data_IF_714845860135
#
_entry.id   IF_714845860135
#
_cell.length_a   1.000
_cell.length_b   1.000
_cell.length_c   1.000
_cell.angle_alpha   90.00
_cell.angle_beta   90.00
_cell.angle_gamma   90.00
#
_symmetry.space_group_name_H-M   'P 1'
#
loop_
_entity.id
_entity.type
_entity.pdbx_description
1 polymer ?
#
# COMPACT_ATOMS: atom_id res chain seq x y z
N UNK A 1 -10.84 -14.05 -3.14
CA UNK A 1 -11.48 -13.48 -4.07
C UNK A 1 -12.52 -14.54 -5.33
N UNK A 2 -11.66 -15.66 -4.79
CA UNK A 2 -12.08 -17.05 -5.78
C UNK A 2 -13.85 -17.64 -5.69
N UNK A 3 -13.69 -16.98 -4.08
CA UNK A 3 -15.21 -16.88 -3.46
C UNK A 3 -16.51 -16.28 -4.12
N UNK A 4 -16.15 -15.13 -4.27
CA UNK A 4 -16.99 -14.01 -4.81
C UNK A 4 -16.73 -13.73 -6.15
N UNK A 5 -16.07 -14.15 -7.03
CA UNK A 5 -16.23 -14.16 -8.40
C UNK A 5 -17.16 -15.31 -8.90
N UNK A 6 -17.32 -16.50 -8.24
CA UNK A 6 -18.60 -17.31 -8.57
C UNK A 6 -19.38 -17.03 -8.95
N UNK A 7 -20.07 -15.54 -7.81
CA UNK A 7 -21.49 -14.88 -7.31
C UNK A 7 -21.07 -13.20 -8.96
N UNK A 8 -19.93 -13.62 -9.35
CA UNK A 8 -19.90 -11.75 -10.27
C UNK A 8 -19.42 -11.08 -9.50
N UNK A 9 -18.94 -11.06 -8.03
CA UNK A 9 -18.65 -10.18 -7.57
C UNK A 9 -17.04 -10.05 -6.90
N UNK A 10 -16.32 -9.42 -6.40
CA UNK A 10 -15.29 -8.78 -6.30
C UNK A 10 -15.03 -7.85 -4.97
N UNK A 11 -14.15 -7.65 -3.89
CA UNK A 11 -13.66 -6.73 -3.32
C UNK A 11 -12.95 -5.51 -4.34
N UNK A 12 -13.53 -4.45 -3.41
CA UNK A 12 -13.52 -3.25 -4.86
C UNK A 12 -11.56 -2.85 -4.67
N UNK A 13 -11.10 -3.08 -3.39
CA UNK A 13 -9.96 -3.11 -3.48
C UNK A 13 -8.58 -4.34 -2.83
N UNK A 14 -7.59 -4.27 -3.26
CA UNK A 14 -6.76 -4.96 -2.87
C UNK A 14 -5.59 -5.27 -2.16
N UNK A 15 -4.10 -5.98 -1.72
CA UNK A 15 -3.57 -5.16 -1.99
C UNK A 15 -2.50 -6.19 -2.88
N UNK A 16 -1.05 -5.83 -3.75
CA UNK A 16 -0.82 -6.13 -5.28
C UNK A 16 -0.41 -7.82 -4.32
N UNK A 17 0.13 -8.21 -3.55
CA UNK A 17 -0.17 -9.60 -3.18
C UNK A 17 -1.09 -10.52 -2.60
N UNK A 18 -1.68 -11.45 -3.13
CA UNK A 18 -2.91 -11.50 -2.60
C UNK A 18 -2.84 -12.82 -1.14
N UNK A 19 -1.60 -13.46 -1.08
CA UNK A 19 -1.81 -14.53 -0.08
C UNK A 19 -1.53 -13.73 0.98
N UNK A 20 -2.05 -13.24 1.06
CA UNK A 20 -2.12 -12.02 2.92
C UNK A 20 -3.47 -12.03 3.80
N UNK A 21 -3.66 -12.40 4.94
CA UNK A 21 -4.64 -12.63 5.67
C UNK A 21 -5.36 -11.24 5.50
N UNK A 22 -6.93 -11.75 5.73
CA UNK A 22 -7.88 -10.56 6.13
C UNK A 22 -7.36 -9.42 7.02
N UNK A 23 -7.40 -10.31 8.41
CA UNK A 23 -7.56 -9.81 9.50
C UNK A 23 -5.83 -8.56 9.66
N UNK A 24 -5.00 -9.47 9.07
CA UNK A 24 -3.44 -8.86 8.83
C UNK A 24 -3.94 -7.29 8.20
N UNK A 25 -4.28 -7.42 6.85
CA UNK A 25 -4.11 -6.29 5.91
C UNK A 25 -5.45 -5.52 6.72
N UNK A 26 -6.43 -5.50 6.88
CA UNK A 26 -6.86 -4.86 7.86
C UNK A 26 -6.69 -3.87 9.20
N UNK A 27 -5.73 -4.88 10.02
CA UNK A 27 -4.89 -4.35 10.81
C UNK A 27 -4.15 -3.20 10.65
N UNK A 28 -3.49 -3.02 9.47
CA UNK A 28 -2.65 -1.42 8.78
C UNK A 28 -3.10 -0.86 7.80
N UNK A 29 -4.25 -1.40 6.20
CA UNK A 29 -5.14 -0.20 5.79
C UNK A 29 -5.24 -1.16 4.93
N UNK A 30 -4.07 -2.01 3.86
CA UNK A 30 -4.41 -2.49 2.96
C UNK A 30 -5.15 -1.42 1.33
N UNK A 31 -3.63 -0.93 1.35
CA UNK A 31 -3.50 0.03 -0.20
C UNK A 31 -3.29 -0.71 -1.55
N UNK A 32 -3.80 -0.60 -2.69
CA UNK A 32 -3.50 -1.12 -3.82
C UNK A 32 -3.51 -0.24 -5.27
N UNK A 33 -3.15 -0.42 -6.18
CA UNK A 33 -3.67 0.39 -7.45
C UNK A 33 -5.15 0.89 -7.38
N UNK A 34 -6.45 0.26 -6.87
CA UNK A 34 -7.66 0.83 -6.69
C UNK A 34 -7.91 1.61 -5.91
N UNK A 35 -7.37 2.23 -4.64
CA UNK A 35 -7.51 2.96 -3.93
C UNK A 35 -7.33 4.03 -4.53
N UNK A 36 -7.09 4.68 -5.25
CA UNK A 36 -7.40 5.95 -5.51
C UNK A 36 -8.82 6.22 -5.90
N UNK A 37 -9.52 4.91 -6.05
CA UNK A 37 -11.02 5.04 -6.77
C UNK A 37 -11.65 4.77 -5.19
N UNK A 38 -11.49 3.76 -4.59
CA UNK A 38 -12.46 3.24 -3.66
C UNK A 38 -11.74 3.54 -2.02
N UNK A 39 -10.60 4.03 -1.67
CA UNK A 39 -9.90 3.64 -0.86
C UNK A 39 -9.10 2.60 -0.35
N UNK A 40 -8.72 2.28 0.89
CA UNK A 40 -8.03 1.12 1.29
C UNK A 40 -9.11 0.06 1.58
N UNK A 41 -8.74 -1.04 1.92
CA UNK A 41 -9.67 -2.32 2.51
C UNK A 41 -10.11 -1.93 3.36
N UNK A 42 -9.72 -1.39 4.44
CA UNK A 42 -10.04 -0.67 5.66
C UNK A 42 -11.52 0.13 5.79
N UNK A 43 -11.21 0.88 4.30
CA UNK A 43 -12.55 1.67 4.24
C UNK A 43 -13.71 0.77 3.44
N UNK A 44 -13.90 -0.20 3.43
CA UNK A 44 -14.48 -1.27 2.76
C UNK A 44 -15.36 -1.83 3.27
N UNK A 45 -15.09 -1.55 4.94
CA UNK A 45 -15.33 -3.16 6.17
C UNK A 45 -16.64 -2.22 6.47
N UNK A 46 -17.71 -3.19 6.64
CA UNK A 46 -18.89 -3.03 7.26
C UNK A 46 -18.90 -3.00 8.81
N UNK A 47 -18.54 -4.34 8.68
CA UNK A 47 -18.85 -4.89 10.53
C UNK A 47 -17.44 -6.01 10.79
N UNK A 48 -17.00 -6.34 12.15
CA UNK A 48 -16.14 -7.15 12.68
C UNK A 48 -16.79 -7.62 13.38
N UNK A 49 -16.40 -9.18 13.59
CA UNK A 49 -16.11 -9.95 15.09
C UNK A 49 -14.22 -9.94 15.32
N UNK A 50 -14.60 -9.68 16.66
CA UNK A 50 -13.04 -9.34 17.11
C UNK A 50 -13.10 -9.88 18.69
N UNK A 51 -11.61 -10.72 18.82
CA UNK A 51 -11.23 -10.85 20.37
C UNK A 51 -10.56 -9.81 20.70
N UNK A 52 -11.07 -9.20 22.25
CA UNK A 52 -10.49 -8.48 22.94
C UNK A 52 -9.51 -9.15 23.61
N UNK A 53 -8.48 -8.09 24.27
CA UNK A 53 -7.32 -8.26 25.04
C UNK A 53 -7.83 -8.74 26.27
N UNK A 54 -8.97 -8.59 26.72
CA UNK A 54 -9.43 -8.96 27.61
C UNK A 54 -10.18 -10.78 27.31
N UNK A 55 -10.11 -10.91 26.31
CA UNK A 55 -11.00 -11.92 25.81
C UNK A 55 -12.32 -12.20 25.47
N UNK A 56 -12.76 -11.18 24.98
CA UNK A 56 -14.49 -10.90 24.94
C UNK A 56 -14.39 -10.83 23.50
N UNK A 57 -15.48 -12.11 23.00
CA UNK A 57 -16.09 -11.89 21.50
C UNK A 57 -16.32 -11.06 21.17
N UNK A 58 -16.38 -9.65 20.69
CA UNK A 58 -17.22 -8.80 20.61
C UNK A 58 -17.42 -8.68 18.80
N UNK A 59 -18.82 -8.12 18.65
CA UNK A 59 -19.24 -7.24 17.11
C UNK A 59 -18.99 -5.68 17.00
N UNK A 60 -18.28 -5.57 16.20
CA UNK A 60 -18.30 -3.86 16.25
C UNK A 60 -18.66 -3.27 14.93
N UNK A 61 -19.27 -1.94 14.55
CA UNK A 61 -19.15 -1.49 13.48
C UNK A 61 -19.85 -0.36 13.51
N UNK A 62 -19.76 0.66 12.74
CA UNK A 62 -20.03 2.47 12.55
C UNK A 62 -21.14 2.93 13.88
N UNK A 63 -21.42 1.97 14.01
CA UNK A 63 -23.16 2.04 14.96
C UNK A 63 -23.03 1.31 16.11
N UNK A 64 -21.88 0.07 16.27
CA UNK A 64 -22.01 -0.58 17.38
C UNK A 64 -20.91 -0.34 17.81
N UNK A 65 -20.50 -0.34 18.99
CA UNK A 65 -18.84 -0.16 19.71
C UNK A 65 -18.39 0.59 18.67
N UNK A 66 -18.49 1.81 18.28
CA UNK A 66 -18.09 2.42 16.98
C UNK A 66 -16.21 2.93 17.50
N UNK A 67 -15.86 3.12 18.62
CA UNK A 67 -14.78 3.06 19.34
C UNK A 67 -14.00 1.74 18.98
N UNK A 68 -14.61 1.34 19.14
CA UNK A 68 -13.30 -0.41 19.12
C UNK A 68 -13.52 -0.74 17.66
N UNK A 69 -14.45 -0.41 16.76
CA UNK A 69 -14.38 -0.69 15.28
C UNK A 69 -13.17 0.41 15.02
N UNK A 70 -13.21 1.97 14.67
CA UNK A 70 -12.11 2.50 14.53
C UNK A 70 -10.58 2.23 15.16
N UNK A 71 -10.58 1.40 16.30
CA UNK A 71 -9.53 1.06 17.13
C UNK A 71 -9.25 0.10 16.33
N UNK A 72 -9.90 -0.90 15.62
CA UNK A 72 -9.28 -2.10 15.31
C UNK A 72 -9.11 -2.43 13.54
N UNK A 73 -9.45 -1.36 12.71
CA UNK A 73 -9.16 -1.21 11.39
C UNK A 73 -7.58 -0.13 11.70
N UNK A 74 -7.01 -0.19 10.62
CA UNK A 74 -5.32 0.63 10.60
C UNK A 74 -5.26 0.55 12.35
N UNK A 75 -5.48 -0.30 12.77
CA UNK A 75 -4.73 -0.20 14.51
C UNK A 75 -3.75 -1.53 15.01
N UNK A 76 -3.18 -1.99 13.67
CA UNK A 76 -1.66 -2.73 14.25
C UNK A 76 -2.17 -3.71 15.10
N UNK A 77 -3.22 -4.28 15.14
CA UNK A 77 -3.58 -5.50 15.98
C UNK A 77 -3.54 -5.06 17.72
N UNK A 78 -3.62 -3.73 17.76
CA UNK A 78 -3.29 -3.44 19.32
C UNK A 78 -4.25 -3.21 19.64
N UNK A 79 -5.54 -3.36 19.70
CA UNK A 79 -7.05 -3.48 20.48
C UNK A 79 -7.74 -4.83 20.70
N UNK A 80 -7.87 -5.75 19.73
CA UNK A 80 -8.29 -6.56 19.01
C UNK A 80 -7.69 -7.72 18.66
N UNK A 81 -8.55 -8.82 17.97
CA UNK A 81 -7.85 -10.09 17.39
C UNK A 81 -9.41 -10.05 16.16
N UNK A 82 -9.20 -9.58 15.17
CA UNK A 82 -9.67 -9.89 14.44
C UNK A 82 -10.46 -11.69 13.89
N UNK A 83 -11.29 -11.74 13.66
CA UNK A 83 -11.75 -13.41 13.65
C UNK A 83 -13.16 -13.30 12.85
N UNK A 84 -13.35 -12.38 12.34
CA UNK A 84 -14.55 -12.32 10.86
C UNK A 84 -14.64 -10.69 10.48
N UNK A 85 -14.60 -10.59 9.34
CA UNK A 85 -15.15 -8.95 8.46
C UNK A 85 -16.16 -9.51 7.86
N UNK A 86 -17.08 -8.27 7.69
CA UNK A 86 -18.19 -7.86 6.27
C UNK A 86 -17.48 -7.12 5.81
N UNK A 87 -17.12 -7.17 4.64
CA UNK A 87 -16.70 -6.40 3.13
C UNK A 87 -17.50 -6.13 2.21
N UNK A 88 -17.92 -4.67 2.11
CA UNK A 88 -18.57 -4.57 0.66
C UNK A 88 -18.00 -5.03 -0.68
N UNK A 89 -18.51 -5.91 -1.68
CA UNK A 89 -18.43 -6.45 -2.56
C UNK A 89 -18.82 -4.82 -3.50
N UNK A 90 -18.24 -5.20 -4.98
CA UNK A 90 -18.69 -4.63 -5.87
C UNK A 90 -19.00 -5.89 -7.03
N UNK A 91 -19.36 -5.22 -8.56
CA UNK A 91 -19.08 -6.43 -10.02
C UNK A 91 -18.04 -6.11 -10.38
N UNK A 92 -17.50 -7.90 -10.34
CA UNK A 92 -16.55 -8.27 -10.90
C UNK A 92 -16.37 -7.97 -12.35
N UNK A 93 -15.11 -7.64 -13.16
CA UNK A 93 -15.15 -7.50 -14.28
C UNK A 93 -14.24 -8.74 -15.32
N UNK A 94 -14.91 -9.26 -15.91
CA UNK A 94 -14.66 -10.70 -17.22
C UNK A 94 -12.91 -10.51 -17.04
N UNK A 95 -12.75 -9.16 -17.86
CA UNK A 95 -11.33 -8.91 -18.49
C UNK A 95 -10.99 -7.57 -17.93
N UNK A 96 -9.37 -7.38 -17.85
CA UNK A 96 -8.82 -6.07 -18.15
C UNK A 96 -7.82 -6.01 -18.93
N UNK A 97 -8.40 -4.65 -19.55
CA UNK A 97 -6.81 -4.09 -20.12
C UNK A 97 -6.04 -3.72 -19.44
N UNK A 98 -4.96 -3.62 -19.74
CA UNK A 98 -3.49 -3.35 -18.88
C UNK A 98 -2.47 -3.16 -19.57
N UNK A 99 -1.51 -1.58 -18.98
CA UNK A 99 -0.73 -1.25 -20.34
C UNK A 99 0.02 -0.55 -18.75
N UNK A 100 1.36 -0.97 -19.60
CA UNK A 100 2.94 -0.55 -18.98
C UNK A 100 3.20 0.76 -19.51
N UNK A 101 2.91 2.05 -19.30
CA UNK A 101 3.29 3.41 -20.14
C UNK A 101 4.72 3.87 -19.53
N UNK A 102 5.77 3.76 -20.29
CA UNK A 102 7.22 4.51 -19.76
C UNK A 102 7.27 5.56 -19.87
N UNK A 103 8.19 6.61 -18.83
CA UNK A 103 8.45 7.73 -18.92
C UNK A 103 9.81 7.78 -18.40
N UNK A 104 10.20 8.91 -18.78
CA UNK A 104 11.68 9.29 -18.47
C UNK A 104 12.14 10.53 -17.43
N UNK A 105 10.86 11.15 -17.26
CA UNK A 105 11.31 12.39 -16.52
C UNK A 105 9.91 12.10 -15.01
N UNK A 106 10.85 12.67 -13.92
CA UNK A 106 10.03 12.02 -12.26
C UNK A 106 8.90 13.00 -12.86
N UNK A 107 9.01 13.90 -12.51
CA UNK A 107 7.74 15.01 -12.75
C UNK A 107 6.67 14.90 -14.10
N UNK A 108 6.95 14.46 -15.11
CA UNK A 108 5.74 14.40 -15.97
C UNK A 108 5.13 12.94 -15.75
N UNK A 109 5.97 11.74 -15.21
CA UNK A 109 5.81 10.40 -14.52
C UNK A 109 4.38 11.27 -13.40
N UNK A 110 4.69 11.73 -12.24
CA UNK A 110 3.76 12.36 -11.37
C UNK A 110 2.67 12.78 -11.60
N UNK A 111 3.05 13.59 -12.55
CA UNK A 111 2.05 14.90 -13.12
C UNK A 111 0.56 14.07 -14.10
N UNK A 112 0.96 12.96 -14.30
CA UNK A 112 0.44 12.24 -15.45
C UNK A 112 -0.44 10.77 -14.27
N UNK A 113 0.21 10.82 -13.41
CA UNK A 113 -0.39 9.62 -12.94
C UNK A 113 -1.67 10.73 -11.68
N UNK A 114 -1.36 11.75 -11.20
CA UNK A 114 -2.00 12.73 -10.29
C UNK A 114 -3.44 12.67 -11.86
N UNK A 115 -3.41 12.80 -12.54
CA UNK A 115 -4.22 13.14 -14.00
C UNK A 115 -4.85 12.08 -13.56
N UNK A 116 -4.53 10.81 -13.69
CA UNK A 116 -5.30 9.50 -13.83
C UNK A 116 -6.28 9.07 -12.95
N UNK A 117 -5.55 9.69 -11.45
CA UNK A 117 -6.94 9.34 -10.58
C UNK A 117 -7.38 10.25 -10.51
N UNK A 118 -7.42 11.66 -10.76
CA UNK A 118 -8.21 12.62 -10.95
C UNK A 118 -9.66 12.65 -12.14
N UNK A 119 -9.05 12.29 -13.15
CA UNK A 119 -10.13 11.74 -14.46
C UNK A 119 -10.80 10.58 -14.11
N UNK A 120 -10.25 9.81 -13.16
CA UNK A 120 -11.04 8.55 -13.05
C UNK A 120 -11.20 7.86 -14.18
N UNK A 121 -10.45 7.45 -15.09
CA UNK A 121 -10.67 6.56 -16.64
C UNK A 121 -9.93 5.20 -16.29
N UNK A 122 -9.35 4.97 -15.48
CA UNK A 122 -8.37 3.52 -14.98
C UNK A 122 -9.28 2.88 -13.89
N UNK A 123 -9.00 1.63 -13.54
CA UNK A 123 -9.28 1.31 -12.26
C UNK A 123 -8.31 0.53 -11.45
N UNK A 124 -6.94 1.11 -11.67
CA UNK A 124 -6.24 0.74 -11.23
C UNK A 124 -5.10 1.73 -11.80
N UNK A 125 -4.68 1.95 -10.92
CA UNK A 125 -2.92 3.48 -11.39
C UNK A 125 -1.90 3.10 -9.94
N UNK A 126 -0.56 2.10 -10.67
CA UNK A 126 0.30 2.25 -9.88
C UNK A 126 1.31 2.84 -10.59
N UNK A 127 2.61 2.70 -10.31
CA UNK A 127 3.82 2.80 -10.81
C UNK A 127 5.06 2.27 -9.72
N UNK A 128 5.89 1.86 -10.86
CA UNK A 128 7.31 0.98 -10.93
C UNK A 128 8.80 2.35 -11.04
N UNK A 129 9.86 2.15 -10.39
CA UNK A 129 10.95 2.72 -11.05
C UNK A 129 12.02 1.82 -10.76
N UNK A 130 12.83 1.77 -11.98
CA UNK A 130 14.22 1.15 -11.96
C UNK A 130 15.35 1.76 -12.18
N UNK A 131 16.20 1.24 -11.53
CA UNK A 131 17.81 1.91 -11.77
C UNK A 131 17.84 2.27 -13.43
N UNK A 132 18.63 2.88 -13.70
CA UNK A 132 19.65 2.92 -15.31
C UNK A 132 21.02 1.96 -15.09
N UNK A 133 21.73 2.02 -16.05
CA UNK A 133 22.84 1.07 -16.11
C UNK A 133 23.90 1.90 -15.30
N UNK A 134 23.76 3.38 -15.17
CA UNK A 134 24.49 3.96 -13.98
C UNK A 134 24.16 3.58 -12.24
N UNK A 135 23.19 3.11 -12.28
CA UNK A 135 22.09 2.76 -10.58
C UNK A 135 21.38 4.10 -10.48
N UNK A 136 21.32 4.83 -11.46
CA UNK A 136 20.57 6.15 -10.97
C UNK A 136 19.16 5.32 -11.44
N UNK A 137 18.04 6.12 -10.23
CA UNK A 137 16.91 5.74 -10.52
C UNK A 137 15.83 6.49 -11.96
N UNK A 138 16.29 6.54 -12.89
CA UNK A 138 15.77 7.21 -14.03
C UNK A 138 14.52 6.47 -14.79
N UNK A 139 14.57 4.98 -14.53
CA UNK A 139 13.46 4.66 -15.32
C UNK A 139 11.85 4.54 -14.88
N UNK A 140 10.96 4.93 -15.57
CA UNK A 140 9.55 5.44 -14.32
C UNK A 140 9.05 4.23 -15.32
N UNK A 141 7.45 3.26 -14.57
CA UNK A 141 6.31 3.28 -15.74
C UNK A 141 5.46 3.57 -14.83
N UNK A 142 4.36 3.83 -15.47
CA UNK A 142 3.00 3.97 -15.11
C UNK A 142 1.95 2.50 -15.30
N UNK A 143 1.94 1.67 -14.25
CA UNK A 143 1.11 0.56 -14.78
C UNK A 143 -0.72 1.18 -14.35
N UNK A 144 -1.32 1.03 -15.32
CA UNK A 144 -2.82 1.33 -15.27
C UNK A 144 -4.17 0.26 -16.11
N UNK A 145 -5.08 -0.01 -15.48
CA UNK A 145 -5.78 -0.88 -15.97
C UNK A 145 -7.40 -0.54 -16.31
N UNK A 146 -8.04 -0.55 -17.19
CA UNK A 146 -9.27 -0.25 -17.49
C UNK A 146 -10.08 -1.86 -17.01
N UNK A 147 -11.41 -1.85 -16.78
CA UNK A 147 -12.14 -2.83 -16.64
C UNK A 147 -13.28 -3.10 -17.55
N UNK A 148 -13.30 -4.58 -18.41
CA UNK A 148 -14.27 -4.54 -19.20
C UNK A 148 -15.55 -4.78 -18.26
N UNK A 149 -16.45 -5.18 -19.67
CA UNK A 149 -17.50 -5.72 -19.07
C UNK A 149 -17.50 -6.92 -18.01
N UNK A 150 -19.00 -6.95 -17.04
CA UNK A 150 -19.53 -6.08 -16.68
C UNK A 150 -19.39 -4.76 -15.99
N UNK A 151 -17.77 -4.89 -15.56
CA UNK A 151 -17.72 -3.58 -14.35
C UNK A 151 -17.69 -2.65 -14.83
N UNK A 152 -17.33 -2.41 -16.53
CA UNK A 152 -17.02 -1.29 -16.95
C UNK A 152 -17.34 -1.43 -18.66
N UNK A 153 -17.20 -0.72 -19.46
CA UNK A 153 -17.52 -0.52 -20.92
C UNK A 153 -16.17 -1.62 -21.50
N UNK A 154 -16.61 -1.71 -22.84
CA UNK A 154 -15.28 -2.04 -23.35
C UNK A 154 -14.12 -1.18 -23.54
N UNK A 155 -12.99 -1.50 -23.48
CA UNK A 155 -12.01 -0.35 -23.00
C UNK A 155 -11.71 -0.14 -24.68
N UNK A 156 -10.93 1.51 -24.79
CA UNK A 156 -10.95 2.21 -26.17
C UNK A 156 -9.30 2.80 -25.68
N UNK A 157 -8.58 2.19 -25.98
CA UNK A 157 -7.30 2.56 -26.09
C UNK A 157 -6.78 3.50 -26.14
N UNK A 158 -7.47 4.30 -27.39
CA UNK A 158 -7.36 5.92 -27.99
C UNK A 158 -8.33 6.80 -26.75
N UNK A 159 -9.28 6.57 -26.08
CA UNK A 159 -9.68 7.40 -25.19
C UNK A 159 -8.74 7.08 -24.14
N UNK A 160 -8.41 6.02 -23.62
CA UNK A 160 -7.89 6.14 -21.96
C UNK A 160 -6.69 6.45 -22.18
N UNK A 161 -5.23 6.10 -23.60
CA UNK A 161 -4.21 6.99 -23.46
C UNK A 161 -4.23 8.48 -23.79
N UNK A 162 -5.30 8.83 -24.12
CA UNK A 162 -5.37 10.29 -24.73
C UNK A 162 -5.05 11.48 -23.54
N UNK A 163 -3.81 12.05 -24.41
CA UNK A 163 -3.38 13.42 -23.56
C UNK A 163 -2.18 13.02 -22.67
N UNK A 164 -1.98 11.53 -22.12
CA UNK A 164 -0.58 10.96 -21.60
C UNK A 164 0.72 11.31 -22.22
N UNK A 165 1.43 11.23 -21.80
CA UNK A 165 2.89 12.24 -22.00
C UNK A 165 4.20 10.81 -21.72
N UNK A 166 3.63 9.83 -21.69
CA UNK A 166 4.64 7.88 -21.71
C UNK A 166 5.44 8.31 -23.00
N UNK A 167 6.58 8.29 -22.96
CA UNK A 167 7.85 7.31 -24.32
C UNK A 167 7.19 6.57 -24.71
N UNK A 168 6.44 6.75 -26.16
CA UNK A 168 6.41 6.23 -27.46
C UNK A 168 7.17 5.38 -28.00
N UNK A 169 8.76 6.13 -27.61
CA UNK A 169 9.75 5.23 -28.13
C UNK A 169 10.23 3.81 -27.55
N UNK A 170 9.78 3.56 -25.69
CA UNK A 170 10.03 3.01 -25.36
C UNK A 170 9.09 1.56 -25.40
N UNK A 171 9.46 0.17 -24.31
CA UNK A 171 8.43 -1.08 -24.08
C UNK A 171 6.83 -0.66 -23.58
N UNK A 172 5.87 0.28 -24.67
CA UNK A 172 4.60 0.19 -24.22
C UNK A 172 4.19 -1.09 -24.38
N UNK A 173 3.87 -2.15 -23.65
CA UNK A 173 2.57 -2.97 -23.29
C UNK A 173 1.32 -2.57 -23.37
N UNK A 174 0.25 -3.04 -23.55
CA UNK A 174 -1.21 -3.55 -24.07
C UNK A 174 -1.87 -4.51 -24.00
N UNK A 175 -1.94 -5.21 -23.14
CA UNK A 175 -2.87 -6.91 -22.98
C UNK A 175 -3.95 -6.54 -22.76
N UNK A 176 -4.45 -7.70 -22.66
CA UNK A 176 -5.93 -7.57 -22.33
C UNK A 176 -5.72 -9.35 -21.39
N UNK A 177 -5.90 -9.06 -20.12
CA UNK A 177 -5.89 -10.37 -19.20
C UNK A 177 -7.22 -10.81 -18.45
N UNK A 178 -7.38 -11.87 -18.01
CA UNK A 178 -8.63 -12.27 -17.46
C UNK A 178 -8.41 -11.78 -16.07
N UNK A 179 -9.44 -11.13 -15.20
CA UNK A 179 -9.66 -10.19 -14.18
C UNK A 179 -8.80 -11.16 -12.78
N UNK A 180 -9.56 -12.11 -13.12
CA UNK A 180 -7.84 -13.21 -11.88
C UNK A 180 -6.80 -13.32 -11.57
N UNK A 181 -6.42 -12.95 -13.14
CA UNK A 181 -4.85 -13.10 -13.71
C UNK A 181 -4.29 -12.37 -13.67
N UNK A 182 -4.67 -11.05 -13.54
CA UNK A 182 -4.38 -9.75 -13.37
C UNK A 182 -4.02 -9.61 -12.36
N UNK A 183 -5.43 -9.86 -11.13
CA UNK A 183 -5.10 -10.15 -9.62
C UNK A 183 -3.68 -10.78 -9.07
N UNK A 184 -4.09 -11.91 -9.57
CA UNK A 184 -3.09 -13.02 -9.65
C UNK A 184 -1.81 -12.72 -10.37
N UNK A 185 -1.21 -11.58 -10.47
CA UNK A 185 -0.22 -11.48 -11.51
C UNK A 185 1.25 -11.77 -10.96
N UNK A 186 1.42 -11.43 -9.46
CA UNK A 186 2.74 -11.74 -8.94
C UNK A 186 3.06 -13.32 -8.63
N UNK A 187 1.94 -14.00 -8.47
CA UNK A 187 2.17 -15.33 -8.01
C UNK A 187 3.47 -16.02 -9.06
N UNK A 188 3.52 -15.74 -10.21
CA UNK A 188 4.59 -16.99 -10.68
C UNK A 188 5.99 -16.15 -10.67
N UNK A 189 5.99 -15.20 -10.09
CA UNK A 189 7.04 -14.50 -9.77
C UNK A 189 7.69 -14.72 -8.35
N UNK A 190 6.40 -14.72 -7.53
CA UNK A 190 6.83 -15.40 -6.02
C UNK A 190 7.16 -16.50 -5.98
N UNK A 191 6.90 -17.86 -7.09
CA UNK A 191 7.33 -19.13 -7.25
C UNK A 191 8.23 -19.46 -7.48
N UNK A 192 9.17 -18.45 -8.15
CA UNK A 192 10.40 -18.28 -8.56
C UNK A 192 11.22 -17.72 -7.76
N UNK A 193 11.22 -16.83 -6.79
CA UNK A 193 11.94 -16.56 -5.73
C UNK A 193 11.86 -17.75 -4.61
N UNK A 194 10.69 -18.48 -4.44
CA UNK A 194 10.60 -19.71 -3.44
C UNK A 194 11.66 -20.59 -4.14
N UNK A 195 11.68 -21.03 -5.65
CA UNK A 195 12.40 -21.67 -5.90
C UNK A 195 13.84 -21.31 -5.80
N UNK A 196 14.06 -20.46 -5.70
CA UNK A 196 15.27 -19.88 -5.78
C UNK A 196 15.86 -19.61 -4.09
N UNK A 197 15.25 -20.26 -3.46
CA UNK A 197 15.38 -20.01 -1.89
C UNK A 197 15.33 -18.14 -1.15
N UNK A 198 15.35 -17.54 -1.93
CA UNK A 198 15.28 -16.16 -1.89
C UNK A 198 14.54 -15.47 -1.50
N UNK A 199 12.99 -16.11 -1.49
CA UNK A 199 12.07 -15.36 -0.42
C UNK A 199 11.99 -15.22 0.85
N UNK A 200 12.78 -16.50 1.57
CA UNK A 200 13.31 -16.39 2.98
C UNK A 200 13.98 -15.76 3.02
N UNK A 201 14.13 -14.47 2.22
CA UNK A 201 15.88 -13.64 2.52
C UNK A 201 15.22 -12.51 3.65
N UNK A 202 16.27 -12.16 4.12
CA UNK A 202 15.64 -10.51 5.15
C UNK A 202 15.08 -9.74 3.93
N UNK A 203 13.66 -8.96 3.96
CA UNK A 203 12.91 -7.91 3.87
C UNK A 203 13.03 -6.84 4.71
N UNK A 204 13.84 -5.91 4.42
CA UNK A 204 13.95 -4.58 5.01
C UNK A 204 13.36 -3.56 4.64
N UNK A 205 12.38 -3.52 3.83
CA UNK A 205 11.02 -2.52 3.52
C UNK A 205 10.63 -1.79 4.00
N UNK A 206 11.00 -0.40 3.16
CA UNK A 206 10.48 0.99 3.49
C UNK A 206 9.34 1.55 2.49
N UNK A 207 8.29 1.85 3.31
CA UNK A 207 7.08 2.14 2.74
C UNK A 207 6.51 3.91 3.51
N UNK A 208 6.78 4.59 2.87
CA UNK A 208 6.93 5.69 3.41
C UNK A 208 5.44 6.57 2.60
N UNK A 209 4.29 7.60 3.24
CA UNK A 209 3.54 7.95 2.15
C UNK A 209 3.84 9.77 2.09
N UNK A 210 3.98 9.96 0.80
CA UNK A 210 4.33 11.50 1.04
C UNK A 210 3.24 12.09 0.55
N UNK A 211 3.85 13.57 0.97
CA UNK A 211 2.33 14.78 0.16
C UNK A 211 2.57 15.09 -0.95
N UNK A 212 1.70 15.07 -1.42
CA UNK A 212 1.82 14.68 -2.91
C UNK A 212 2.40 16.67 -3.20
N UNK A 213 2.17 17.64 -3.27
CA UNK A 213 2.74 18.75 -3.25
C UNK A 213 4.66 19.10 -3.67
N UNK A 214 5.02 18.11 -2.46
CA UNK A 214 6.42 17.94 -2.51
C UNK A 214 7.04 16.50 -2.83
N UNK A 215 6.22 15.57 -3.08
CA UNK A 215 6.37 13.87 -3.66
C UNK A 215 7.39 14.18 -4.77
N UNK A 216 7.76 14.78 -5.70
CA UNK A 216 8.86 15.06 -6.52
C UNK A 216 10.43 15.18 -5.88
N UNK A 217 10.39 16.56 -4.91
CA UNK A 217 11.53 16.60 -4.26
C UNK A 217 11.85 15.62 -3.23
N UNK A 218 10.99 15.03 -2.16
CA UNK A 218 10.91 14.04 -1.47
C UNK A 218 11.99 12.18 -2.06
N UNK A 219 10.95 12.42 -3.36
CA UNK A 219 10.70 10.80 -4.04
C UNK A 219 12.37 11.33 -4.52
N UNK A 220 12.64 12.06 -5.23
CA UNK A 220 14.17 12.34 -5.98
C UNK A 220 15.26 12.32 -4.89
N UNK A 221 15.55 13.06 -4.27
CA UNK A 221 16.14 13.03 -2.87
C UNK A 221 16.44 11.56 -1.98
N UNK A 222 15.64 10.93 -1.74
CA UNK A 222 15.47 9.40 -1.49
C UNK A 222 16.12 8.54 -2.89
N UNK A 223 15.56 8.60 -3.64
CA UNK A 223 16.59 7.72 -4.94
C UNK A 223 17.60 8.23 -5.05
N UNK A 224 18.09 9.63 -4.83
CA UNK A 224 18.92 9.60 -5.14
C UNK A 224 20.13 9.27 -4.20
N UNK A 225 19.73 9.02 -3.10
CA UNK A 225 20.66 8.68 -1.83
C UNK A 225 20.94 7.22 -1.80
N UNK A 226 19.42 6.46 -2.44
CA UNK A 226 19.92 5.09 -2.84
C UNK A 226 20.36 4.44 -4.59
N UNK A 227 21.10 6.06 -5.12
CA UNK A 227 21.69 5.46 -6.50
C UNK A 227 23.21 4.70 -6.14
N UNK A 228 23.15 3.62 -7.28
CA UNK A 228 23.49 2.96 -6.99
C UNK A 228 23.89 1.40 -5.94
N UNK A 229 22.79 1.21 -5.19
CA UNK A 229 22.15 0.13 -4.28
C UNK A 229 21.21 -0.73 -5.31
N UNK A 230 21.67 -2.04 -5.01
CA UNK A 230 21.22 -3.02 -5.34
C UNK A 230 19.95 -3.35 -4.24
N UNK A 231 18.51 -3.52 -5.11
CA UNK A 231 17.67 -3.58 -4.39
C UNK A 231 17.24 -5.13 -4.13
N UNK A 232 18.24 -6.12 -4.75
CA UNK A 232 18.19 -7.33 -4.62
C UNK A 232 17.59 -8.01 -5.40
N UNK A 233 17.06 -9.71 -5.06
CA UNK A 233 16.40 -10.58 -6.56
C UNK A 233 14.86 -10.12 -5.70
N UNK A 234 14.23 -9.54 -6.91
CA UNK A 234 13.03 -9.72 -6.55
C UNK A 234 12.53 -8.37 -5.86
N UNK A 235 13.62 -7.47 -5.82
CA UNK A 235 13.29 -5.75 -5.23
C UNK A 235 12.62 -5.07 -6.33
N UNK A 236 11.42 -4.84 -5.52
CA UNK A 236 11.26 -3.16 -6.28
C UNK A 236 11.12 -1.76 -5.93
N UNK A 237 10.96 -0.62 -6.65
CA UNK A 237 10.71 0.53 -5.87
C UNK A 237 9.04 0.71 -6.54
N UNK A 238 8.30 1.47 -5.94
CA UNK A 238 6.91 1.56 -6.32
C UNK A 238 6.74 3.17 -5.48
N UNK A 239 5.78 3.96 -6.68
CA UNK A 239 5.62 5.58 -6.33
C UNK A 239 4.30 5.93 -7.31
N UNK A 240 3.34 6.02 -6.43
CA UNK A 240 2.09 6.06 -7.12
C UNK A 240 1.34 6.70 -6.00
N UNK A 241 0.07 7.16 -6.93
CA UNK A 241 -0.74 8.49 -5.95
C UNK A 241 -2.26 7.56 -5.37
N UNK A 242 -2.30 8.32 -4.50
CA UNK A 242 -3.67 7.93 -3.63
C UNK A 242 -4.34 8.79 -3.55
N UNK A 243 -6.03 9.04 -3.64
CA UNK A 243 -7.02 9.99 -3.18
C UNK A 243 -7.12 10.07 -1.74
N UNK A 244 -6.86 11.34 -1.46
CA UNK A 244 -7.06 11.80 0.32
C UNK A 244 -9.23 11.91 0.03
N UNK A 245 -9.55 12.15 -0.45
CA UNK A 245 -10.75 11.69 -0.51
C UNK A 245 -11.78 10.57 -0.50
N UNK A 246 -10.90 9.68 -0.85
CA UNK A 246 -11.24 8.43 -0.38
C UNK A 246 -10.97 7.75 0.53
N UNK A 247 -10.20 7.98 1.54
CA UNK A 247 -9.60 7.41 2.62
C UNK A 247 -9.82 7.99 3.69
N UNK A 248 -11.01 7.13 4.63
CA UNK A 248 -10.90 8.10 5.91
C UNK A 248 -11.27 6.79 7.07
N UNK A 249 -10.37 6.18 7.36
CA UNK A 249 -10.19 5.33 7.98
C UNK A 249 -9.15 6.08 9.02
N UNK A 250 -9.11 6.73 10.57
CA UNK A 250 -8.16 7.72 11.03
C UNK A 250 -6.81 6.80 11.48
N UNK A 251 -7.10 5.46 11.81
CA UNK A 251 -5.62 5.16 11.78
C UNK A 251 -4.64 4.48 10.88
N UNK A 252 -5.33 4.94 9.50
CA UNK A 252 -4.63 5.12 8.36
C UNK A 252 -4.07 6.49 8.36
N UNK A 253 -2.70 6.89 8.50
CA UNK A 253 -2.36 8.25 9.15
C UNK A 253 -1.93 8.74 7.56
N UNK A 254 -2.52 9.68 6.71
CA UNK A 254 -2.01 10.27 5.14
C UNK A 254 -1.62 11.54 5.76
N UNK A 255 -0.38 12.15 4.93
CA UNK A 255 -0.61 12.71 4.90
C UNK A 255 -1.43 14.48 4.80
N UNK A 256 -1.31 15.61 4.94
CA UNK A 256 -2.29 16.70 4.60
C UNK A 256 -1.98 17.22 3.00
N UNK A 257 -2.50 16.09 1.82
CA UNK A 257 -2.42 16.38 0.22
C UNK A 257 -3.99 15.73 -0.11
N UNK A 258 -4.22 16.49 -1.02
CA UNK A 258 -5.40 15.74 -1.40
C UNK A 258 -5.08 14.88 -2.51
N UNK A 259 -4.01 14.70 -2.98
CA UNK A 259 -3.40 13.45 -4.15
C UNK A 259 -1.87 13.29 -3.35
N UNK A 260 -2.25 11.97 -2.06
CA UNK A 260 -0.97 12.27 -1.44
C UNK A 260 -0.32 10.64 -2.32
N UNK A 261 1.04 10.44 -2.34
CA UNK A 261 1.65 9.27 -2.83
C UNK A 261 2.34 8.17 -1.49
N UNK A 262 2.04 6.55 -1.86
CA UNK A 262 2.74 5.67 -1.26
C UNK A 262 4.54 6.05 -2.48
N UNK A 263 5.23 5.93 -1.53
CA UNK A 263 6.62 5.26 -2.44
C UNK A 263 7.23 4.12 -1.02
N UNK A 264 7.14 3.28 -2.12
CA UNK A 264 7.95 1.55 -1.30
C UNK A 264 8.86 1.26 -1.64
N UNK A 265 10.04 0.93 -1.29
CA UNK A 265 11.40 0.54 -1.42
C UNK A 265 11.18 -1.08 -0.95
N UNK A 266 11.02 -1.95 -1.55
CA UNK A 266 10.95 -3.69 -1.39
C UNK A 266 12.30 -4.51 -1.27
N UNK A 267 13.38 -3.99 -0.27
CA UNK A 267 14.35 -4.56 -0.82
C UNK A 267 14.73 -6.37 -0.25
N UNK A 268 15.31 -7.12 -0.72
CA UNK A 268 15.76 -8.30 -0.65
C UNK A 268 17.18 -8.59 -0.27
N UNK A 269 17.53 -8.55 0.61
CA UNK A 269 18.78 -8.74 1.52
C UNK A 269 19.65 -9.97 1.44
N UNK A 270 20.54 -10.64 1.69
CA UNK A 270 21.34 -11.58 1.98
C UNK A 270 21.58 -11.75 3.60
N UNK A 271 20.70 -12.82 4.30
CA UNK A 271 21.05 -12.93 5.42
C UNK A 271 22.27 -12.98 6.12
N UNK A 272 23.17 -13.99 5.48
CA UNK A 272 24.45 -14.18 5.58
C UNK A 272 25.02 -12.46 5.92
N UNK A 273 24.91 -11.46 5.70
CA UNK A 273 25.34 -9.70 5.95
C UNK A 273 24.02 -9.35 6.88
N UNK A 274 24.43 -9.57 8.38
CA UNK A 274 23.10 -9.03 9.03
C UNK A 274 23.81 -7.68 9.66
N UNK A 275 24.93 -7.26 8.88
CA UNK A 275 25.42 -5.80 8.74
C UNK A 275 24.89 -4.90 7.65
N UNK A 276 24.94 -5.57 6.34
CA UNK A 276 23.95 -4.61 5.63
C UNK A 276 22.51 -4.67 5.86
N UNK A 277 21.78 -5.91 6.53
CA UNK A 277 20.44 -5.74 6.83
C UNK A 277 20.03 -4.80 8.35
N UNK A 278 21.06 -4.22 9.05
CA UNK A 278 21.46 -3.89 9.96
C UNK A 278 21.10 -1.82 9.62
N UNK A 279 22.09 -2.03 8.66
CA UNK A 279 22.40 -0.96 8.11
C UNK A 279 21.73 0.03 7.15
N UNK A 280 20.57 -1.25 6.43
CA UNK A 280 19.63 -0.83 5.57
C UNK A 280 18.24 -0.62 6.92
N UNK A 281 17.88 -0.94 7.81
CA UNK A 281 16.98 -0.61 8.73
C UNK A 281 17.20 0.58 9.21
N UNK A 282 18.64 0.91 9.85
CA UNK A 282 18.93 2.00 10.37
C UNK A 282 18.57 3.38 9.27
N UNK A 283 18.59 2.99 7.72
CA UNK A 283 18.66 3.76 6.70
C UNK A 283 17.04 4.06 6.61
N UNK A 284 16.58 3.38 7.29
CA UNK A 284 15.08 3.12 6.85
C UNK A 284 14.26 4.33 7.89
N UNK A 285 14.67 5.00 9.08
CA UNK A 285 14.44 5.66 10.45
C UNK A 285 14.80 6.55 9.63
N UNK A 286 15.71 7.25 9.34
CA UNK A 286 16.10 8.54 8.70
C UNK A 286 15.51 8.68 7.15
N UNK A 287 15.33 8.11 6.61
CA UNK A 287 14.47 8.09 5.60
C UNK A 287 12.64 8.21 6.12
N UNK A 288 12.53 7.97 7.39
CA UNK A 288 11.26 7.85 7.38
C UNK A 288 11.36 9.55 7.95
N UNK A 289 12.16 10.12 8.88
CA UNK A 289 12.32 10.97 9.66
C UNK A 289 12.77 12.27 8.66
N UNK A 290 12.84 12.28 7.24
CA UNK A 290 13.02 13.48 6.15
C UNK A 290 11.11 13.84 5.98
N UNK A 291 10.66 12.33 5.28
CA UNK A 291 9.13 12.47 5.25
C UNK A 291 8.75 13.37 6.25
N UNK A 292 8.42 12.48 7.47
CA UNK A 292 8.35 12.99 8.58
C UNK A 292 7.86 14.61 9.06
N UNK A 293 9.59 15.11 8.90
CA UNK A 293 9.76 16.94 9.05
C UNK A 293 8.94 17.28 7.54
N UNK A 294 8.38 16.64 6.51
CA UNK A 294 8.11 17.19 5.59
C UNK A 294 6.23 17.13 5.77
N UNK A 295 5.49 16.11 6.60
CA UNK A 295 4.42 15.75 6.50
C UNK A 295 3.97 14.92 6.50
N UNK A 296 4.83 14.42 5.83
CA UNK A 296 4.83 13.03 5.63
C UNK A 296 4.36 11.74 6.58
N UNK A 297 4.05 10.21 6.23
CA UNK A 297 3.70 9.60 7.28
C UNK A 297 4.44 8.20 6.96
N UNK A 298 4.97 6.87 7.95
CA UNK A 298 4.97 5.53 7.26
C UNK A 298 3.61 5.25 7.19
N UNK A 299 3.68 3.77 6.41
CA UNK A 299 2.82 3.01 5.60
C UNK A 299 3.34 1.81 6.92
N UNK A 300 2.63 1.70 7.48
CA UNK A 300 3.40 0.05 8.75
C UNK A 300 3.58 -1.22 8.56
N UNK A 301 3.64 -1.21 6.87
CA UNK A 301 4.34 -2.73 6.23
C UNK A 301 5.92 -2.99 6.67
N UNK A 302 6.76 -1.85 7.05
CA UNK A 302 8.30 -1.93 6.04
C UNK A 302 8.59 -2.07 7.70
N UNK A 303 10.10 -2.63 7.66
CA UNK A 303 11.14 -2.44 8.51
C UNK A 303 11.54 -1.15 9.17
N UNK A 304 11.10 -0.10 9.99
CA UNK A 304 10.74 1.13 10.00
C UNK A 304 11.00 0.80 11.68
N UNK A 305 12.64 1.01 12.54
CA UNK A 305 12.50 1.09 13.80
C UNK A 305 11.79 2.15 14.43
N UNK A 306 10.44 2.09 15.06
CA UNK A 306 9.83 2.97 15.67
C UNK A 306 9.53 3.15 17.54
N UNK A 307 9.80 4.47 18.09
CA UNK A 307 9.63 4.57 19.22
C UNK A 307 8.08 4.77 19.53
N UNK A 308 8.09 4.47 21.07
CA UNK A 308 6.70 5.00 21.50
C UNK A 308 6.36 6.71 21.53
N UNK A 309 7.44 7.55 21.18
CA UNK A 309 6.99 9.00 20.69
C UNK A 309 6.96 8.88 19.21
N UNK A 310 7.76 8.21 18.20
CA UNK A 310 7.48 8.02 17.06
C UNK A 310 6.17 8.15 16.51
N UNK A 311 5.26 6.73 17.82
CA UNK A 311 4.07 6.39 16.86
C UNK A 311 3.16 7.89 17.67
N UNK A 312 3.67 8.13 18.97
CA UNK A 312 2.27 9.59 18.98
C UNK A 312 2.68 10.42 18.04
N UNK A 313 3.75 10.80 17.35
CA UNK A 313 3.47 11.59 16.26
C UNK A 313 2.88 11.41 15.01
N UNK A 314 3.23 10.16 14.71
CA UNK A 314 2.93 9.01 13.77
C UNK A 314 0.96 9.48 13.64
N UNK A 315 0.10 9.07 14.60
CA UNK A 315 -1.03 9.22 15.26
C UNK A 315 -1.45 10.55 15.48
N UNK A 316 -0.10 11.74 15.68
CA UNK A 316 -0.92 12.56 15.96
C UNK A 316 -2.35 13.16 16.74
N UNK A 317 -3.34 14.10 16.23
CA UNK A 317 -4.45 14.21 16.80
C UNK A 317 -5.10 13.13 17.41
N UNK A 318 -5.40 12.19 16.77
CA UNK A 318 -5.85 10.43 16.90
C UNK A 318 -4.91 9.78 17.75
N UNK A 319 -4.16 10.19 18.54
CA UNK A 319 -3.15 9.19 19.80
C UNK A 319 -4.24 9.18 20.53
N UNK A 320 -4.95 9.80 21.20
CA UNK A 320 -5.56 10.40 22.60
C UNK A 320 -6.58 9.04 22.73
N UNK A 321 -7.69 9.24 21.58
CA UNK A 321 -8.68 8.15 21.30
C UNK A 321 -7.86 6.40 21.47
N UNK A 322 -7.28 6.78 20.53
CA UNK A 322 -6.13 5.34 19.98
C UNK A 322 -5.97 4.98 21.69
N UNK A 323 -4.84 5.32 22.57
CA UNK A 323 -4.81 5.56 23.63
C UNK A 323 -5.94 4.64 24.84
N UNK A 324 -6.98 5.42 24.23
CA UNK A 324 -8.15 4.99 25.31
C UNK A 324 -8.89 3.88 24.47
N UNK A 325 -8.11 3.78 23.57
CA UNK A 325 -8.81 2.23 22.31
C UNK A 325 -8.23 1.52 23.43
N UNK A 326 -6.72 1.53 23.25
CA UNK A 326 -6.18 -0.09 24.31
C UNK A 326 -6.48 0.06 25.31
N UNK A 327 -6.32 1.22 26.27
CA UNK A 327 -6.56 0.94 27.86
C UNK A 327 -7.69 -0.17 28.05
N UNK A 328 -8.89 0.59 26.98
CA UNK A 328 -10.44 -0.71 27.06
C UNK A 328 -10.17 -1.70 26.96
N UNK A 329 -9.59 -2.11 25.98
CA UNK A 329 -10.03 -3.18 24.97
C UNK A 329 -8.69 -4.66 25.25
N UNK A 330 -7.62 -3.57 25.67
CA UNK A 330 -5.97 -4.42 25.88
C UNK A 330 -5.48 -3.79 27.36
N UNK A 331 -6.16 -4.12 28.45
CA UNK A 331 -5.54 -3.61 30.00
C UNK A 331 -4.51 -3.53 29.95
N UNK A 332 -4.01 -5.06 29.86
CA UNK A 332 -2.51 -5.85 29.97
C UNK A 332 -1.94 -5.66 28.98
N UNK A 333 -1.67 -4.63 27.99
CA UNK A 333 -1.21 -4.65 27.11
C UNK A 333 -0.41 -5.56 26.43
N UNK A 334 -1.48 -6.81 26.04
CA UNK A 334 -0.91 -8.22 25.77
C UNK A 334 -0.59 -8.01 24.30
N UNK A 335 -1.71 -7.52 23.04
CA UNK A 335 -1.89 -7.81 21.90
C UNK A 335 -0.81 -7.08 21.27
N UNK A 336 -0.43 -7.43 20.16
CA UNK A 336 1.06 -7.37 19.36
C UNK A 336 2.25 -6.14 19.86
N UNK A 337 2.91 -6.77 20.65
CA UNK A 337 4.25 -5.92 21.48
C UNK A 337 4.91 -5.59 20.38
N UNK A 338 5.33 -6.47 19.10
CA UNK A 338 6.19 -6.19 18.73
C UNK A 338 6.05 -4.88 17.37
N UNK A 339 5.00 -4.53 17.66
CA UNK A 339 4.71 -3.30 17.02
C UNK A 339 5.49 -2.36 17.99
N UNK A 340 6.00 -1.90 18.61
CA UNK A 340 6.12 -1.33 19.91
C UNK A 340 5.60 0.11 20.16
N UNK A 341 4.09 0.56 19.65
CA UNK A 341 3.31 1.10 19.45
C UNK A 341 3.11 1.40 21.19
N UNK A 342 2.47 0.61 22.18
CA UNK A 342 2.42 1.01 23.91
C UNK A 342 3.53 0.04 24.42
N UNK A 343 4.17 0.60 25.28
CA UNK A 343 5.29 0.08 25.96
C UNK A 343 4.39 -0.88 26.81
N UNK A 344 5.28 -2.14 27.49
CA UNK A 344 4.53 -3.36 27.88
C UNK A 344 5.17 -2.82 29.73
#
# INVERSE_FOLDING_TARGET
>A
VQATLVHGLTPPVFTDYLELSVGGTLSVGGLGGQSHRYGAQVDTVTALQVVTGAGELVSCSPTRHPDLFRAVLAGLGQCAVIVSATLRLVTAPTSVRHFLLPYTDLATYLDDQRRLVGDGRFAYVEGSIAPDVTGAFTGYVIEATAYGPPAGPEPDDSALLRGLRYDRSGAVTAETLGYFDFLNRLAPGVAALEAAGVWAWAHPWLNLLLPGDRAAALAGTLLDRMAGQDTGPGGVVLLYPLSAARLHTPLLRMPDDPVPYLLAVLWTLDPADPAAVAARVAANHAAYETVRAAGGTQYPVGSIPMSAADWRSQYGSVWAEFAAAKRRYDPCGLLAPGQHVFPT
#
